data_IF_972859625759
#
_entry.id   IF_972859625759
#
_cell.length_a   1.000
_cell.length_b   1.000
_cell.length_c   1.000
_cell.angle_alpha   90.00
_cell.angle_beta   90.00
_cell.angle_gamma   90.00
#
_symmetry.space_group_name_H-M   'P 1'
#
loop_
_entity.id
_entity.type
_entity.pdbx_description
1 polymer ?
#
# COMPACT_ATOMS: atom_id res chain seq x y z
N UNK A 1 30.30 21.19 -4.23
CA UNK A 1 30.50 20.85 -5.62
C UNK A 1 30.20 19.60 -6.53
N UNK A 2 29.78 19.78 -7.78
CA UNK A 2 29.55 18.41 -8.00
C UNK A 2 30.47 17.43 -8.64
N UNK A 3 31.26 16.62 -8.62
CA UNK A 3 31.75 15.55 -8.78
C UNK A 3 31.33 14.43 -9.84
N UNK A 4 32.16 14.26 -11.04
CA UNK A 4 31.56 13.58 -11.80
C UNK A 4 32.80 11.76 -12.11
N UNK A 5 32.52 10.83 -11.39
CA UNK A 5 33.56 9.52 -11.34
C UNK A 5 32.45 8.46 -12.18
N UNK A 6 33.15 7.61 -13.11
CA UNK A 6 32.90 6.84 -13.79
C UNK A 6 31.21 6.98 -14.76
N UNK A 7 31.15 8.32 -14.79
CA UNK A 7 30.06 8.60 -15.69
C UNK A 7 28.72 8.58 -14.19
N UNK A 8 28.81 8.68 -13.28
CA UNK A 8 28.21 9.22 -11.92
C UNK A 8 28.33 10.31 -11.36
N UNK A 9 27.32 11.38 -11.49
CA UNK A 9 27.18 12.43 -10.94
C UNK A 9 27.26 12.32 -9.57
N UNK A 10 27.82 12.88 -8.85
CA UNK A 10 27.86 12.80 -6.97
C UNK A 10 28.20 14.55 -6.63
N UNK A 11 26.96 14.51 -5.47
CA UNK A 11 27.33 16.09 -4.54
C UNK A 11 27.67 15.37 -3.62
N UNK A 12 28.92 16.19 -2.90
CA UNK A 12 29.21 16.04 -1.16
C UNK A 12 28.52 17.05 -0.41
N UNK A 13 27.29 16.36 -0.05
CA UNK A 13 27.12 17.09 1.22
C UNK A 13 27.43 16.63 2.68
N UNK A 14 28.16 17.91 3.27
CA UNK A 14 28.46 18.31 4.75
C UNK A 14 27.22 18.20 5.69
N UNK A 15 27.24 17.45 6.85
CA UNK A 15 25.98 17.38 7.62
C UNK A 15 27.12 17.79 8.90
N UNK A 16 26.30 18.45 9.79
CA UNK A 16 26.93 18.79 11.25
C UNK A 16 25.93 18.44 12.13
N UNK A 17 26.50 17.31 13.30
CA UNK A 17 25.62 16.71 14.11
C UNK A 17 26.50 17.03 15.36
N UNK A 18 25.85 17.69 16.23
CA UNK A 18 25.92 17.36 17.95
C UNK A 18 26.05 16.12 18.59
N UNK A 19 27.50 16.06 19.14
CA UNK A 19 27.83 14.69 19.77
C UNK A 19 28.48 15.12 21.13
N UNK A 20 27.44 15.15 22.00
CA UNK A 20 27.25 15.92 23.33
C UNK A 20 27.56 14.42 23.92
N UNK A 21 27.07 13.61 23.49
CA UNK A 21 27.11 12.60 24.28
C UNK A 21 28.17 11.08 24.00
N UNK A 22 28.90 11.58 22.78
CA UNK A 22 29.89 11.17 22.30
C UNK A 22 29.63 9.35 21.90
N UNK A 23 28.50 9.49 21.61
CA UNK A 23 27.64 8.28 20.58
C UNK A 23 27.93 7.99 19.34
N UNK A 24 28.49 9.11 19.07
CA UNK A 24 28.60 9.07 17.30
C UNK A 24 30.34 9.42 17.12
N UNK A 25 30.59 7.61 16.75
CA UNK A 25 32.23 7.42 16.55
C UNK A 25 33.06 7.69 14.95
N UNK A 26 33.90 7.74 14.77
CA UNK A 26 34.39 7.69 13.43
C UNK A 26 34.33 6.02 12.66
N UNK A 27 34.05 6.17 11.65
CA UNK A 27 33.64 4.94 10.88
C UNK A 27 31.96 4.57 10.81
N UNK A 28 31.68 5.13 11.77
CA UNK A 28 29.97 4.25 11.47
C UNK A 28 29.62 4.78 10.64
N UNK A 29 28.28 4.02 9.71
CA UNK A 29 27.65 4.02 9.28
C UNK A 29 26.12 4.79 9.27
N UNK A 30 25.62 6.12 8.60
CA UNK A 30 24.77 6.44 8.52
C UNK A 30 23.73 6.99 7.91
N UNK A 31 22.14 6.40 8.07
CA UNK A 31 21.71 6.53 6.64
C UNK A 31 20.79 7.55 7.13
N UNK A 32 21.21 8.68 6.04
CA UNK A 32 20.72 9.81 5.65
C UNK A 32 19.08 10.55 4.70
N UNK A 33 18.50 11.23 5.30
CA UNK A 33 16.81 11.47 4.88
C UNK A 33 17.01 12.64 4.87
N UNK A 34 17.03 13.27 3.32
CA UNK A 34 17.35 14.60 3.12
C UNK A 34 16.04 14.89 2.32
N UNK A 35 15.49 15.76 3.32
CA UNK A 35 13.96 16.52 2.82
C UNK A 35 13.98 17.51 1.50
N UNK A 36 14.16 17.46 0.10
CA UNK A 36 13.85 18.44 -0.81
C UNK A 36 12.83 19.57 -0.90
N UNK A 37 11.50 19.02 -0.13
CA UNK A 37 10.50 20.23 -0.41
C UNK A 37 9.33 19.11 0.76
N UNK A 38 9.19 20.64 1.52
CA UNK A 38 7.94 20.27 2.61
C UNK A 38 7.41 21.18 2.55
N UNK A 39 5.87 20.65 2.76
CA UNK A 39 4.84 21.42 2.68
C UNK A 39 3.86 20.70 3.97
N UNK A 40 3.35 22.20 4.89
CA UNK A 40 2.07 21.67 6.22
C UNK A 40 1.08 22.19 5.76
N UNK A 41 0.15 21.14 6.40
CA UNK A 41 -1.14 22.18 6.27
C UNK A 41 -2.16 21.49 4.95
N UNK A 42 -1.14 20.63 4.39
CA UNK A 42 -1.89 20.31 3.17
C UNK A 42 -2.81 19.00 3.28
N UNK A 43 -3.71 19.23 2.79
CA UNK A 43 -4.96 17.84 2.24
C UNK A 43 -4.40 16.74 0.88
N UNK A 44 -3.85 15.90 1.98
CA UNK A 44 -3.36 14.54 1.56
C UNK A 44 -4.01 13.07 1.22
N UNK A 45 -3.96 12.46 0.42
CA UNK A 45 -5.03 11.01 0.63
C UNK A 45 -3.46 10.03 0.10
N UNK A 46 -3.66 8.87 0.64
CA UNK A 46 -2.83 7.53 0.68
C UNK A 46 -2.48 7.35 -0.89
N UNK A 47 -1.64 7.23 -1.72
CA UNK A 47 -1.32 7.33 -3.00
C UNK A 47 -2.04 6.05 -3.55
N UNK A 48 -2.05 4.70 -2.92
CA UNK A 48 -2.99 3.87 -3.20
C UNK A 48 -4.19 4.04 -3.53
N UNK A 49 -4.99 5.19 -2.87
CA UNK A 49 -6.43 5.28 -3.24
C UNK A 49 -6.61 6.26 -4.56
N UNK A 50 -5.53 6.87 -4.99
CA UNK A 50 -5.57 7.19 -6.46
C UNK A 50 -5.40 5.93 -7.82
N UNK A 51 -4.66 4.75 -7.05
CA UNK A 51 -4.70 3.67 -8.42
C UNK A 51 -5.62 2.99 -7.88
N UNK A 52 -7.05 3.11 -7.20
CA UNK A 52 -7.61 2.31 -6.60
C UNK A 52 -8.82 2.47 -7.91
N UNK A 53 -9.38 1.51 -8.13
CA UNK A 53 -10.78 0.93 -9.31
C UNK A 53 -11.60 0.02 -9.12
N UNK A 54 -12.67 0.45 -8.73
CA UNK A 54 -13.80 -0.56 -8.09
C UNK A 54 -14.39 -1.85 -9.30
N UNK A 55 -14.36 -2.74 -9.39
CA UNK A 55 -14.72 -3.75 -9.92
C UNK A 55 -16.21 -4.13 -9.30
N UNK A 56 -17.32 -4.54 -10.50
CA UNK A 56 -17.98 -4.90 -9.86
C UNK A 56 -18.22 -5.84 -9.24
N UNK A 57 -17.53 -7.20 -9.26
CA UNK A 57 -17.30 -8.26 -8.61
C UNK A 57 -16.73 -8.12 -7.37
N UNK A 58 -15.95 -7.12 -7.29
CA UNK A 58 -15.32 -6.64 -6.08
C UNK A 58 -16.12 -6.00 -4.95
N UNK A 59 -17.42 -4.57 -5.67
CA UNK A 59 -17.95 -4.31 -4.51
C UNK A 59 -19.35 -4.72 -4.49
N UNK A 60 -19.34 -5.85 -4.71
CA UNK A 60 -20.94 -6.69 -4.20
C UNK A 60 -22.17 -5.49 -5.19
N UNK A 61 -22.50 -5.62 -3.83
CA UNK A 61 -24.25 -5.12 -4.00
C UNK A 61 -23.81 -3.26 -3.89
N UNK A 62 -23.06 -3.07 -3.88
CA UNK A 62 -23.01 -1.55 -4.22
C UNK A 62 -22.72 -0.58 -5.46
N UNK A 63 -23.19 0.44 -5.54
CA UNK A 63 -23.27 0.84 -7.02
C UNK A 63 -21.97 1.44 -6.83
N UNK A 64 -21.52 1.46 -8.33
CA UNK A 64 -20.57 2.71 -8.54
C UNK A 64 -20.79 3.67 -9.42
N UNK A 65 -20.50 5.01 -8.98
CA UNK A 65 -20.99 6.08 -10.09
C UNK A 65 -20.01 6.46 -10.17
N UNK A 66 -19.66 7.07 -11.64
CA UNK A 66 -18.41 7.52 -12.12
C UNK A 66 -19.16 8.34 -13.16
N UNK A 67 -19.28 10.02 -12.43
CA UNK A 67 -19.40 10.98 -13.21
C UNK A 67 -18.37 12.08 -13.87
N UNK A 68 -17.18 11.05 -13.42
CA UNK A 68 -15.71 11.92 -13.91
C UNK A 68 -15.10 12.40 -15.53
N UNK A 69 -15.67 11.12 -16.07
CA UNK A 69 -15.24 11.40 -17.44
C UNK A 69 -14.02 10.59 -17.40
N UNK A 70 -13.15 10.96 -18.30
CA UNK A 70 -11.99 10.79 -18.89
C UNK A 70 -10.87 11.79 -17.77
N UNK A 71 -11.14 12.12 -16.31
CA UNK A 71 -10.27 12.55 -15.59
C UNK A 71 -9.30 11.07 -15.15
N UNK A 72 -7.86 11.94 -15.33
CA UNK A 72 -6.56 10.90 -15.68
C UNK A 72 -6.33 11.22 -13.62
N UNK A 73 -6.89 12.01 -13.17
CA UNK A 73 -7.19 11.50 -11.54
C UNK A 73 -8.32 11.39 -10.87
N UNK A 74 -8.83 10.61 -10.20
CA UNK A 74 -9.92 10.11 -9.19
C UNK A 74 -9.52 9.49 -8.06
N UNK A 75 -10.10 9.44 -7.32
CA UNK A 75 -10.64 8.75 -5.81
C UNK A 75 -11.98 8.71 -5.72
N UNK A 76 -12.16 7.29 -4.77
CA UNK A 76 -13.60 7.01 -4.84
C UNK A 76 -13.48 7.18 -3.32
N UNK A 77 -15.00 8.18 -2.69
CA UNK A 77 -15.34 7.91 -1.49
C UNK A 77 -16.75 6.61 -0.95
N UNK A 78 -16.88 6.36 -0.18
CA UNK A 78 -18.32 5.52 -0.17
C UNK A 78 -19.64 6.47 0.64
N UNK A 79 -20.25 6.56 -0.05
CA UNK A 79 -21.81 7.36 0.38
C UNK A 79 -22.63 6.76 -0.04
N UNK A 80 -23.68 6.02 1.45
CA UNK A 80 -24.27 5.28 1.49
C UNK A 80 -23.81 3.85 0.92
N UNK A 81 -24.79 3.29 0.08
CA UNK A 81 -24.73 2.17 -0.64
C UNK A 81 -24.21 2.17 -2.37
N UNK A 82 -23.12 3.55 -2.49
CA UNK A 82 -22.73 3.80 -3.22
C UNK A 82 -21.11 3.99 -3.29
N UNK A 83 -20.36 3.92 -4.38
CA UNK A 83 -19.18 3.67 -4.56
C UNK A 83 -18.75 5.10 -5.47
N UNK A 84 -18.14 6.03 -5.18
CA UNK A 84 -18.55 7.78 -5.63
C UNK A 84 -17.03 7.77 -6.11
N UNK A 85 -17.13 8.15 -7.26
CA UNK A 85 -15.48 8.41 -8.18
C UNK A 85 -15.64 10.37 -8.09
N UNK A 86 -14.58 10.49 -7.62
CA UNK A 86 -14.16 12.25 -7.42
C UNK A 86 -12.88 12.54 -8.57
N UNK A 87 -13.14 13.79 -9.40
CA UNK A 87 -12.02 14.24 -10.23
C UNK A 87 -11.50 14.86 -8.81
N UNK A 88 -9.83 14.86 -9.01
CA UNK A 88 -8.92 15.54 -7.75
C UNK A 88 -8.13 16.24 -8.68
N UNK A 89 -7.58 17.03 -8.63
CA UNK A 89 -6.10 17.77 -8.79
C UNK A 89 -5.33 17.09 -8.08
N UNK A 90 -3.99 16.73 -8.37
CA UNK A 90 -2.71 16.33 -7.41
C UNK A 90 -2.33 17.39 -6.94
N UNK A 91 -0.86 17.30 -6.27
CA UNK A 91 0.42 18.12 -5.91
C UNK A 91 1.34 17.58 -5.95
N UNK A 92 2.20 17.71 -4.86
CA UNK A 92 3.53 16.34 -4.44
C UNK A 92 2.96 15.65 -4.09
N UNK A 93 3.71 14.43 -4.16
CA UNK A 93 3.70 12.89 -3.87
C UNK A 93 5.55 12.56 -2.82
N UNK A 94 4.86 12.10 -1.41
CA UNK A 94 6.04 11.35 -0.91
C UNK A 94 6.48 10.21 -1.31
N UNK A 95 5.71 9.33 -2.32
CA UNK A 95 5.34 8.00 -2.54
C UNK A 95 4.46 7.53 -1.72
N UNK A 96 4.48 7.25 -0.34
CA UNK A 96 3.04 7.03 0.69
C UNK A 96 1.82 7.72 0.43
N UNK A 97 1.51 9.01 0.45
CA UNK A 97 0.59 9.99 0.36
C UNK A 97 0.72 10.84 -0.62
N UNK A 98 -0.45 11.66 -1.20
CA UNK A 98 -0.44 12.37 -2.57
C UNK A 98 -1.05 13.60 -1.90
N UNK A 99 -0.65 14.45 -1.97
CA UNK A 99 -1.34 16.18 -1.87
C UNK A 99 -2.98 15.84 -2.66
N UNK A 100 -3.93 16.52 -2.34
CA UNK A 100 -5.13 17.31 -3.12
C UNK A 100 -4.95 18.45 -3.06
N UNK A 101 -5.02 18.92 -4.29
CA UNK A 101 -5.26 20.39 -4.05
C UNK A 101 -6.68 20.94 -4.67
N UNK A 102 -7.03 20.27 -5.22
CA UNK A 102 -9.21 20.30 -5.03
C UNK A 102 -9.79 19.32 -5.48
N UNK A 103 -11.06 18.93 -5.35
CA UNK A 103 -11.67 17.77 -6.05
C UNK A 103 -12.71 16.97 -4.77
N UNK A 104 -11.96 16.91 -3.47
CA UNK A 104 -12.58 16.39 -2.18
C UNK A 104 -12.11 17.52 -1.37
N UNK A 105 -12.85 17.42 -0.51
CA UNK A 105 -13.12 18.25 1.19
C UNK A 105 -12.14 17.26 2.29
N UNK A 106 -11.34 18.02 3.14
CA UNK A 106 -10.67 17.27 4.47
C UNK A 106 -12.38 16.28 4.99
N UNK A 107 -11.83 15.25 5.63
CA UNK A 107 -13.18 14.33 6.31
C UNK A 107 -13.79 13.25 5.71
N UNK A 108 -13.43 13.49 4.33
CA UNK A 108 -14.37 12.46 3.46
C UNK A 108 -12.97 11.28 3.49
N UNK A 109 -14.37 10.14 3.92
CA UNK A 109 -13.21 9.09 4.04
C UNK A 109 -13.27 7.95 2.23
N UNK A 110 -11.72 8.32 2.14
CA UNK A 110 -11.33 7.71 0.96
C UNK A 110 -10.97 5.92 0.86
N UNK A 111 -11.45 5.16 -0.43
CA UNK A 111 -11.34 4.01 -0.51
C UNK A 111 -9.77 3.66 -1.05
N UNK A 112 -9.21 2.86 -0.22
CA UNK A 112 -7.45 2.68 -0.69
C UNK A 112 -7.66 1.10 -1.12
N UNK A 113 -8.38 0.51 -0.92
CA UNK A 113 -8.85 -0.96 -1.17
C UNK A 113 -9.95 -1.48 -0.63
N UNK A 114 -10.16 -3.09 -1.09
CA UNK A 114 -11.62 -3.95 -0.87
C UNK A 114 -11.00 -4.52 -0.15
N UNK A 115 -11.43 -4.96 1.35
CA UNK A 115 -11.21 -6.23 1.84
C UNK A 115 -12.43 -7.28 1.48
N UNK A 116 -12.28 -8.15 0.41
CA UNK A 116 -13.30 -9.18 0.44
C UNK A 116 -13.37 -10.38 1.55
N UNK A 117 -14.10 -10.17 2.46
CA UNK A 117 -14.22 -11.17 3.67
C UNK A 117 -14.99 -11.92 3.09
N UNK A 118 -14.53 -12.96 3.41
CA UNK A 118 -15.12 -14.47 2.67
C UNK A 118 -16.47 -14.50 2.09
N UNK A 119 -16.69 -15.00 0.94
CA UNK A 119 -17.67 -15.60 0.54
C UNK A 119 -16.95 -17.42 1.54
N UNK A 120 -18.24 -17.40 2.24
CA UNK A 120 -18.13 -19.02 2.91
C UNK A 120 -17.61 -20.18 1.80
N UNK A 121 -16.38 -20.36 2.52
CA UNK A 121 -15.86 -21.62 2.14
C UNK A 121 -16.52 -22.57 2.53
N UNK A 122 -17.70 -23.05 1.87
CA UNK A 122 -18.41 -24.19 2.01
C UNK A 122 -17.34 -25.22 1.92
N UNK A 123 -17.15 -26.10 2.90
CA UNK A 123 -15.77 -27.17 3.05
C UNK A 123 -16.69 -28.53 2.57
N UNK A 124 -17.48 -28.60 1.45
CA UNK A 124 -17.39 -29.66 0.36
C UNK A 124 -16.14 -30.45 0.22
N UNK A 125 -15.85 -31.11 1.27
CA UNK A 125 -15.03 -32.70 0.93
C UNK A 125 -15.26 -32.68 -0.43
N UNK A 126 -14.23 -32.79 -0.55
CA UNK A 126 -13.88 -33.53 -2.27
C UNK A 126 -12.78 -34.43 -1.55
N UNK A 127 -13.36 -35.73 -0.94
CA UNK A 127 -12.59 -36.67 -1.51
C UNK A 127 -12.21 -36.88 -3.16
N UNK A 128 -10.76 -36.91 -3.10
CA UNK A 128 -9.73 -37.43 -4.55
C UNK A 128 -8.72 -37.59 -3.90
N UNK A 129 -8.18 -38.89 -4.15
CA UNK A 129 -6.92 -39.31 -4.08
C UNK A 129 -5.60 -39.04 -4.14
N UNK A 130 -5.46 -39.41 -2.73
CA UNK A 130 -4.04 -39.24 -2.02
C UNK A 130 -3.11 -39.21 -2.46
N UNK A 131 -1.76 -39.11 -3.34
CA UNK A 131 -0.39 -39.07 -3.28
C UNK A 131 0.05 -39.36 -2.11
N UNK A 132 0.30 -40.51 -1.48
CA UNK A 132 1.07 -40.41 -0.15
C UNK A 132 2.86 -39.91 -0.44
N UNK A 133 3.16 -39.05 -0.07
CA UNK A 133 4.14 -38.77 0.31
C UNK A 133 5.55 -39.77 1.09
N UNK A 134 6.87 -40.03 0.54
CA UNK A 134 7.38 -40.77 0.38
C UNK A 134 8.41 -41.14 2.34
N UNK A 135 7.54 -39.93 2.69
CA UNK A 135 8.33 -39.14 4.34
C UNK A 135 7.15 -39.08 5.61
N UNK A 136 5.80 -39.83 5.15
CA UNK A 136 4.76 -39.88 5.95
C UNK A 136 4.95 -40.73 7.08
N UNK A 137 4.86 -40.71 8.33
CA UNK A 137 4.63 -41.23 9.60
C UNK A 137 3.67 -42.46 9.62
N UNK A 138 3.39 -43.37 9.12
CA UNK A 138 2.20 -44.60 8.85
C UNK A 138 1.43 -44.81 10.68
N UNK A 139 0.34 -44.63 10.37
CA UNK A 139 -0.45 -44.81 11.32
C UNK A 139 -0.38 -46.10 12.58
N UNK A 140 -0.09 -45.82 13.45
CA UNK A 140 -0.08 -47.25 14.92
C UNK A 140 -0.73 -48.48 14.13
N UNK A 141 -0.35 -49.58 14.62
CA UNK A 141 -0.78 -51.05 13.89
C UNK A 141 -1.67 -51.33 15.23
N UNK A 142 -2.99 -51.43 14.79
CA UNK A 142 -4.00 -52.52 15.79
C UNK A 142 -3.52 -53.59 16.02
N UNK A 143 -3.25 -53.45 17.72
CA UNK A 143 -2.83 -54.94 18.13
C UNK A 143 -4.59 -55.71 18.08
N UNK A 144 -4.30 -56.57 17.16
CA UNK A 144 -5.26 -58.00 17.49
C UNK A 144 -4.85 -58.65 18.65
N UNK A 145 -5.79 -59.26 19.84
CA UNK A 145 -5.68 -59.53 20.52
C UNK A 145 -6.13 -61.11 20.21
N UNK A 146 -5.58 -62.26 20.58
CA UNK A 146 -6.44 -63.15 20.78
C UNK A 146 -7.74 -63.62 21.84
#
# INVERSE_FOLDING_TARGET
EATTTNNVVTYEVVISAPNADLKLKPGLTANVTIYTAERKGVLSVPSKALRFTPQKETVGKMKIVDQTGNAKNKIWSIEGNSIVAHKVNIGMTDGTNTQILNGISAGVKVVTGLNVTGGEQDDTQADAGGEKSPFAPGPPGKNKKK
#
